data_IF_090808014300
#
_entry.id   IF_090808014300
#
_cell.length_a   1.000
_cell.length_b   1.000
_cell.length_c   1.000
_cell.angle_alpha   90.00
_cell.angle_beta   90.00
_cell.angle_gamma   90.00
#
_symmetry.space_group_name_H-M   'P 1'
#
loop_
_entity.id
_entity.type
_entity.pdbx_description
1 polymer ?
#
# COMPACT_ATOMS: atom_id res chain seq x y z
N UNK A 1 47.23 56.18 -33.48
CA UNK A 1 45.63 56.35 -32.65
C UNK A 1 44.94 54.68 -33.07
N UNK A 2 45.37 53.85 -32.39
CA UNK A 2 44.69 52.17 -32.75
C UNK A 2 43.43 51.97 -31.66
N UNK A 3 42.75 51.47 -32.53
CA UNK A 3 41.04 51.12 -31.97
C UNK A 3 41.52 50.64 -30.73
N UNK A 4 40.80 50.72 -29.77
CA UNK A 4 40.60 49.97 -28.07
C UNK A 4 38.89 49.60 -28.52
N UNK A 5 38.54 48.88 -29.09
CA UNK A 5 36.90 48.86 -29.39
C UNK A 5 36.73 47.10 -29.40
N UNK A 6 37.72 46.34 -29.22
CA UNK A 6 37.49 44.88 -29.79
C UNK A 6 37.55 43.85 -28.83
N UNK A 7 38.05 43.87 -27.70
CA UNK A 7 38.95 43.28 -26.52
C UNK A 7 37.23 42.98 -25.62
N UNK A 8 35.93 43.73 -25.50
CA UNK A 8 34.88 43.88 -24.60
C UNK A 8 33.71 42.76 -25.03
N UNK A 9 33.77 42.73 -26.65
CA UNK A 9 32.91 41.76 -26.87
C UNK A 9 32.94 40.30 -26.46
N UNK A 10 34.00 39.79 -26.50
CA UNK A 10 34.02 38.76 -26.37
C UNK A 10 34.03 38.01 -24.88
N UNK A 11 34.49 39.31 -23.73
CA UNK A 11 34.04 38.61 -22.49
C UNK A 11 32.76 38.07 -21.89
N UNK A 12 31.74 39.26 -22.66
CA UNK A 12 30.10 38.79 -22.44
C UNK A 12 29.67 37.79 -23.14
N UNK A 13 30.13 37.35 -24.33
CA UNK A 13 29.74 36.37 -25.06
C UNK A 13 30.81 34.98 -24.07
N UNK A 14 31.17 35.03 -23.41
CA UNK A 14 31.94 33.90 -22.72
C UNK A 14 31.13 33.98 -21.49
N UNK A 15 31.18 34.99 -21.01
CA UNK A 15 30.08 34.82 -19.66
C UNK A 15 29.00 34.46 -19.53
N UNK A 16 28.18 34.29 -21.14
CA UNK A 16 26.43 33.93 -21.30
C UNK A 16 26.82 32.93 -21.19
N UNK A 17 27.79 32.50 -22.40
CA UNK A 17 27.96 30.76 -22.31
C UNK A 17 28.20 29.70 -20.88
N UNK A 18 29.00 30.88 -20.34
CA UNK A 18 28.89 29.95 -19.12
C UNK A 18 27.92 29.83 -17.98
N UNK A 19 27.03 30.82 -18.27
CA UNK A 19 26.26 30.98 -17.18
C UNK A 19 24.52 30.24 -17.82
N UNK A 20 24.85 29.78 -19.44
CA UNK A 20 23.90 29.06 -19.51
C UNK A 20 24.39 27.19 -19.63
N UNK A 21 25.62 26.45 -19.55
CA UNK A 21 26.23 25.38 -19.18
C UNK A 21 25.90 25.60 -17.52
N UNK A 22 25.72 26.58 -16.52
CA UNK A 22 25.54 26.36 -15.31
C UNK A 22 24.01 25.84 -15.02
N UNK A 23 22.78 26.94 -15.86
CA UNK A 23 21.99 26.40 -15.68
C UNK A 23 20.96 24.70 -16.37
N UNK A 24 22.02 24.40 -17.21
CA UNK A 24 21.90 23.32 -17.15
C UNK A 24 22.69 21.43 -16.92
N UNK A 25 23.40 22.42 -15.62
CA UNK A 25 23.98 21.66 -15.06
C UNK A 25 22.38 21.06 -13.14
N UNK A 26 21.53 22.04 -13.57
CA UNK A 26 21.11 21.67 -12.12
C UNK A 26 19.68 21.10 -12.67
N UNK A 27 18.96 21.08 -13.98
CA UNK A 27 18.81 19.75 -13.91
C UNK A 27 18.88 18.44 -14.82
N UNK A 28 18.32 17.44 -13.85
CA UNK A 28 18.45 16.05 -14.04
C UNK A 28 19.48 15.44 -13.19
N UNK A 29 19.37 15.23 -11.93
CA UNK A 29 20.08 14.39 -10.70
C UNK A 29 17.85 14.04 -10.42
N UNK A 30 17.61 13.42 -11.35
CA UNK A 30 16.72 11.79 -11.71
C UNK A 30 17.51 11.08 -10.46
N UNK A 31 16.60 10.37 -9.59
CA UNK A 31 17.59 9.11 -8.79
C UNK A 31 17.76 7.84 -10.28
N UNK A 32 18.73 7.92 -10.69
CA UNK A 32 18.96 6.93 -11.37
C UNK A 32 17.67 5.81 -11.15
N UNK A 33 16.98 5.46 -12.16
CA UNK A 33 16.31 4.08 -12.19
C UNK A 33 17.16 3.31 -12.08
N UNK A 34 16.68 2.54 -10.74
CA UNK A 34 17.57 1.10 -10.46
C UNK A 34 17.13 0.52 -11.71
N UNK A 35 18.16 0.52 -12.62
CA UNK A 35 18.87 -0.76 -13.74
C UNK A 35 18.00 -2.20 -13.02
N UNK A 36 17.01 -2.88 -13.75
CA UNK A 36 16.80 -4.20 -12.67
C UNK A 36 15.19 -4.35 -12.15
N UNK A 37 14.43 -3.07 -12.11
CA UNK A 37 12.98 -3.49 -12.24
C UNK A 37 12.44 -3.24 -13.45
N UNK A 38 12.29 -4.65 -13.83
CA UNK A 38 11.32 -4.86 -15.14
C UNK A 38 9.66 -4.48 -14.94
N UNK A 39 9.67 -3.53 -15.63
CA UNK A 39 7.78 -3.09 -15.53
C UNK A 39 7.17 -4.60 -16.45
N UNK A 40 6.77 -4.79 -15.43
CA UNK A 40 5.23 -6.31 -16.11
C UNK A 40 4.08 -5.60 -16.42
N UNK A 41 3.57 -5.74 -17.61
CA UNK A 41 2.37 -5.72 -17.83
C UNK A 41 1.45 -6.69 -17.66
N UNK A 42 0.62 -6.75 -16.83
CA UNK A 42 -0.15 -7.88 -16.37
C UNK A 42 -1.27 -7.89 -17.13
N UNK A 43 -1.18 -9.23 -18.11
CA UNK A 43 -2.20 -9.23 -19.15
C UNK A 43 -3.36 -10.07 -18.29
N UNK A 44 -4.69 -9.12 -17.89
CA UNK A 44 -5.90 -9.62 -17.58
C UNK A 44 -6.17 -10.77 -18.23
N UNK A 45 -5.91 -12.25 -18.52
CA UNK A 45 -6.06 -12.83 -19.55
C UNK A 45 -5.86 -14.08 -18.71
N UNK A 46 -5.37 -13.94 -17.26
CA UNK A 46 -4.55 -15.06 -16.46
C UNK A 46 -5.68 -15.67 -15.61
N UNK A 47 -6.55 -16.12 -16.36
CA UNK A 47 -7.70 -17.25 -15.17
C UNK A 47 -8.22 -16.66 -13.57
N UNK A 48 -9.54 -16.41 -13.55
CA UNK A 48 -10.50 -15.93 -13.10
C UNK A 48 -10.76 -17.09 -12.03
N UNK A 49 -9.84 -18.02 -11.88
CA UNK A 49 -10.16 -19.02 -10.89
C UNK A 49 -10.28 -18.92 -9.21
N UNK A 50 -11.43 -18.11 -8.78
CA UNK A 50 -11.15 -18.72 -7.77
C UNK A 50 -11.06 -19.77 -6.97
N UNK A 51 -10.23 -20.09 -6.18
CA UNK A 51 -10.31 -21.40 -5.53
C UNK A 51 -11.75 -21.69 -4.83
N UNK A 52 -12.23 -22.06 -5.31
CA UNK A 52 -13.63 -22.51 -4.06
C UNK A 52 -12.46 -23.49 -2.56
N UNK A 53 -13.24 -23.11 -2.07
CA UNK A 53 -12.82 -23.94 -0.80
C UNK A 53 -13.29 -25.58 -0.57
N UNK A 54 -12.40 -26.43 -1.22
CA UNK A 54 -12.80 -27.94 -0.90
C UNK A 54 -13.92 -28.13 0.12
N UNK A 55 -14.60 -29.34 0.37
CA UNK A 55 -15.36 -29.89 1.21
C UNK A 55 -15.06 -30.00 2.66
N UNK A 56 -13.45 -30.60 2.25
CA UNK A 56 -12.54 -30.62 3.58
C UNK A 56 -12.69 -30.09 4.14
N UNK A 57 -11.79 -28.36 3.31
CA UNK A 57 -11.44 -27.90 4.07
C UNK A 57 -12.49 -26.99 4.80
N UNK A 58 -13.88 -26.64 4.15
CA UNK A 58 -15.03 -26.30 4.77
C UNK A 58 -15.60 -26.86 6.09
N UNK A 59 -15.17 -28.04 5.97
CA UNK A 59 -15.53 -29.01 6.88
C UNK A 59 -14.38 -28.69 8.50
N UNK A 60 -13.19 -28.52 8.70
CA UNK A 60 -12.00 -28.07 9.40
C UNK A 60 -12.33 -27.35 9.31
N UNK A 61 -12.51 -25.77 8.87
CA UNK A 61 -13.09 -24.64 9.40
C UNK A 61 -14.27 -25.17 10.43
N UNK A 62 -15.25 -25.58 9.99
CA UNK A 62 -16.47 -26.01 11.00
C UNK A 62 -16.23 -26.20 12.44
N UNK A 63 -15.20 -27.41 11.94
CA UNK A 63 -14.72 -28.27 13.53
C UNK A 63 -13.82 -27.12 14.54
N UNK A 64 -13.13 -26.34 13.72
CA UNK A 64 -12.18 -25.55 14.40
C UNK A 64 -12.84 -24.48 15.02
N UNK A 65 -13.85 -23.79 14.57
CA UNK A 65 -14.78 -22.50 14.97
C UNK A 65 -16.12 -23.30 16.09
N UNK A 66 -16.14 -24.68 15.65
CA UNK A 66 -16.90 -25.04 16.78
C UNK A 66 -16.57 -25.68 18.41
N UNK A 67 -15.36 -25.84 17.83
CA UNK A 67 -14.45 -26.41 19.32
C UNK A 67 -12.84 -26.27 18.88
N UNK A 68 -12.51 -24.70 19.58
CA UNK A 68 -11.20 -24.50 18.64
C UNK A 68 -10.12 -25.07 19.97
N UNK A 69 -9.69 -26.37 19.89
CA UNK A 69 -8.66 -27.58 20.33
C UNK A 69 -7.21 -27.26 19.83
N UNK A 70 -6.13 -27.75 20.00
CA UNK A 70 -5.14 -27.57 19.68
C UNK A 70 -5.15 -28.51 18.28
N UNK A 71 -5.68 -29.94 18.67
CA UNK A 71 -5.97 -30.94 17.37
C UNK A 71 -7.02 -30.45 16.16
N UNK A 72 -7.95 -29.54 16.11
CA UNK A 72 -8.73 -28.82 15.18
C UNK A 72 -7.82 -28.01 14.62
N UNK A 73 -7.23 -27.05 15.31
CA UNK A 73 -5.95 -26.15 14.49
C UNK A 73 -5.16 -26.90 13.92
N UNK A 74 -4.92 -27.96 14.40
CA UNK A 74 -3.37 -28.51 13.74
C UNK A 74 -4.17 -29.58 11.97
N UNK A 75 -5.03 -30.10 12.44
CA UNK A 75 -5.65 -30.38 11.34
C UNK A 75 -6.17 -29.37 10.36
N UNK A 76 -6.68 -28.73 10.67
CA UNK A 76 -6.89 -27.04 9.70
C UNK A 76 -6.00 -26.79 9.12
N UNK A 77 -4.57 -26.89 9.91
CA UNK A 77 -3.51 -26.15 9.54
C UNK A 77 -2.62 -27.01 8.44
N UNK A 78 -2.36 -28.14 8.55
CA UNK A 78 -1.99 -29.15 7.99
C UNK A 78 -2.99 -29.43 6.27
N UNK A 79 -4.04 -29.12 6.17
CA UNK A 79 -4.89 -28.64 5.15
C UNK A 79 -4.97 -27.46 4.59
N UNK A 80 -4.24 -26.29 5.11
CA UNK A 80 -4.45 -24.97 4.29
C UNK A 80 -2.95 -25.16 3.82
N UNK A 81 -1.93 -26.04 4.62
CA UNK A 81 -0.45 -25.72 3.77
C UNK A 81 -0.81 -26.52 2.81
N UNK A 82 -1.69 -27.81 2.65
CA UNK A 82 -1.80 -28.99 0.98
C UNK A 82 -2.28 -28.24 0.66
N UNK A 83 -3.34 -27.24 0.67
CA UNK A 83 -4.10 -26.36 -1.05
C UNK A 83 -3.20 -25.31 -0.68
N UNK A 84 -2.41 -24.81 -0.15
CA UNK A 84 -1.11 -23.43 -0.53
C UNK A 84 -0.20 -24.01 -1.43
N UNK A 85 0.44 -25.49 -1.15
CA UNK A 85 1.40 -26.41 -1.75
C UNK A 85 1.02 -26.70 -2.86
N UNK A 86 -0.20 -27.10 -3.26
CA UNK A 86 -1.17 -27.15 -4.09
C UNK A 86 -1.03 -26.22 -5.17
N UNK A 87 -1.31 -25.08 -5.25
CA UNK A 87 -1.44 -23.67 -5.56
C UNK A 87 0.41 -23.44 -6.55
N UNK A 88 0.93 -23.45 -5.44
CA UNK A 88 2.58 -23.49 -5.29
C UNK A 88 2.86 -24.18 -6.47
N UNK A 89 2.40 -25.36 -6.32
CA UNK A 89 2.93 -26.56 -7.67
C UNK A 89 2.51 -26.21 -8.80
N UNK A 90 1.01 -25.95 -9.09
CA UNK A 90 0.23 -25.53 -10.01
C UNK A 90 1.10 -24.65 -10.48
N UNK A 91 1.61 -23.35 -10.31
CA UNK A 91 1.98 -21.75 -10.63
C UNK A 91 3.41 -22.99 -11.15
N UNK A 92 4.44 -23.24 -10.26
CA UNK A 92 5.75 -23.68 -11.11
C UNK A 92 5.37 -24.24 -12.40
N UNK A 93 4.33 -25.62 -12.08
CA UNK A 93 3.84 -26.44 -13.83
C UNK A 93 3.85 -24.89 -14.71
N UNK A 94 3.15 -24.13 -14.41
CA UNK A 94 2.67 -23.43 -15.22
C UNK A 94 3.86 -22.15 -15.87
N UNK A 95 4.54 -22.28 -14.56
CA UNK A 95 5.91 -21.53 -15.13
C UNK A 95 6.81 -22.46 -15.81
N UNK A 96 7.12 -23.38 -15.98
CA UNK A 96 7.87 -24.49 -16.98
C UNK A 96 7.12 -24.85 -18.27
N UNK A 97 5.80 -24.53 -17.92
CA UNK A 97 4.84 -24.34 -19.05
C UNK A 97 5.53 -23.23 -20.06
N UNK A 98 5.46 -22.46 -19.57
CA UNK A 98 5.40 -20.56 -20.16
C UNK A 98 6.91 -20.81 -20.98
N UNK A 99 8.20 -21.47 -20.10
CA UNK A 99 9.62 -21.60 -20.51
C UNK A 99 9.79 -22.05 -21.83
N UNK A 100 8.46 -23.34 -22.14
CA UNK A 100 8.52 -23.85 -22.74
C UNK A 100 7.95 -23.11 -24.18
N UNK A 101 6.91 -22.35 -24.19
CA UNK A 101 6.10 -22.21 -25.05
C UNK A 101 6.24 -20.79 -25.08
N UNK A 102 6.15 -19.90 -24.36
CA UNK A 102 6.03 -18.31 -24.44
C UNK A 102 7.35 -17.34 -25.58
N UNK A 103 6.55 -16.99 -26.20
CA UNK A 103 7.17 -15.94 -27.03
C UNK A 103 7.94 -14.67 -26.59
N UNK A 104 7.35 -14.60 -25.44
CA UNK A 104 7.83 -12.96 -24.57
C UNK A 104 8.56 -13.79 -23.36
N UNK A 105 9.76 -12.89 -23.13
CA UNK A 105 10.23 -13.50 -21.73
C UNK A 105 9.63 -12.55 -20.72
N UNK A 106 8.89 -11.51 -20.92
CA UNK A 106 8.09 -10.84 -20.00
C UNK A 106 7.06 -11.75 -18.93
N UNK A 107 6.61 -12.54 -19.52
CA UNK A 107 5.57 -13.34 -18.92
C UNK A 107 6.12 -14.64 -18.19
N UNK A 108 7.44 -14.83 -18.42
CA UNK A 108 8.36 -16.25 -17.74
C UNK A 108 8.54 -15.37 -17.19
N UNK A 109 9.64 -13.88 -16.72
CA UNK A 109 9.81 -13.22 -15.47
C UNK A 109 8.48 -12.80 -14.93
N UNK A 110 7.47 -12.90 -15.23
CA UNK A 110 6.62 -12.21 -14.17
C UNK A 110 5.84 -13.99 -13.41
N UNK A 111 5.97 -14.74 -14.13
CA UNK A 111 5.45 -16.00 -13.27
C UNK A 111 6.33 -16.42 -12.26
N UNK A 112 7.85 -16.04 -12.86
CA UNK A 112 9.06 -16.30 -11.71
C UNK A 112 9.02 -15.56 -10.52
N UNK A 113 8.87 -14.21 -10.84
CA UNK A 113 8.66 -12.97 -9.58
C UNK A 113 7.63 -14.01 -8.62
N UNK A 114 6.41 -14.46 -9.12
CA UNK A 114 4.97 -14.77 -8.44
C UNK A 114 5.35 -15.88 -7.29
N UNK A 115 6.08 -16.85 -8.16
CA UNK A 115 6.60 -17.89 -7.79
C UNK A 115 7.21 -17.90 -6.55
N UNK A 116 8.26 -17.23 -6.96
CA UNK A 116 9.88 -16.58 -5.47
C UNK A 116 8.98 -16.31 -4.27
N UNK A 117 8.50 -15.11 -4.76
CA UNK A 117 7.66 -14.66 -3.72
C UNK A 117 6.39 -15.40 -2.76
N UNK A 118 5.96 -16.43 -3.64
CA UNK A 118 4.66 -17.63 -2.91
C UNK A 118 5.35 -18.39 -2.02
N UNK A 119 6.90 -18.86 -2.25
CA UNK A 119 7.55 -19.38 -1.86
C UNK A 119 8.35 -18.80 -0.53
N UNK A 120 8.64 -17.36 -0.74
CA UNK A 120 9.34 -16.97 0.38
C UNK A 120 8.35 -15.99 1.16
N UNK A 121 7.36 -16.05 1.34
CA UNK A 121 6.11 -15.74 2.16
C UNK A 121 5.22 -17.15 2.49
N UNK A 122 5.61 -17.93 2.05
CA UNK A 122 3.97 -19.66 2.53
C UNK A 122 4.35 -19.38 3.61
N UNK A 123 5.02 -18.54 4.82
CA UNK A 123 4.77 -19.29 6.43
C UNK A 123 3.56 -18.37 6.64
N UNK A 124 3.79 -17.06 6.17
CA UNK A 124 3.11 -15.87 6.85
C UNK A 124 2.10 -15.67 5.89
N UNK A 125 1.44 -16.25 4.98
CA UNK A 125 0.07 -16.93 4.10
C UNK A 125 -0.47 -17.82 4.51
N UNK A 126 0.23 -18.99 5.32
CA UNK A 126 -0.56 -19.98 5.76
C UNK A 126 -1.06 -19.35 7.17
N UNK A 127 -0.14 -18.59 7.99
CA UNK A 127 -0.84 -18.15 9.14
C UNK A 127 -2.27 -16.78 9.01
N UNK A 128 -1.62 -16.04 8.06
CA UNK A 128 -3.14 -15.36 7.62
C UNK A 128 -4.53 -16.38 6.97
N UNK A 129 -4.20 -17.08 6.56
CA UNK A 129 -5.37 -18.08 6.35
C UNK A 129 -5.68 -18.62 7.61
N UNK A 130 -5.08 -19.11 8.18
CA UNK A 130 -5.42 -19.84 9.82
C UNK A 130 -6.25 -18.86 10.31
N UNK A 131 -5.33 -17.49 10.75
CA UNK A 131 -6.09 -16.41 11.16
C UNK A 131 -7.40 -16.34 10.69
N UNK A 132 -7.68 -15.96 9.11
CA UNK A 132 -9.23 -15.78 8.63
C UNK A 132 -10.24 -16.96 8.94
N UNK A 133 -9.65 -17.86 9.19
CA UNK A 133 -11.17 -19.00 8.65
C UNK A 133 -10.98 -19.15 10.70
N UNK A 134 -10.06 -18.76 11.36
CA UNK A 134 -10.21 -19.00 13.19
C UNK A 134 -11.62 -17.81 13.41
N UNK A 135 -11.92 -16.70 12.41
CA UNK A 135 -12.56 -15.50 12.97
C UNK A 135 -13.83 -16.01 11.91
N UNK A 136 -15.38 -16.32 13.03
CA UNK A 136 -16.45 -16.34 12.87
C UNK A 136 -16.97 -15.00 12.68
N UNK A 137 -16.35 -13.97 12.37
CA UNK A 137 -16.96 -12.65 11.95
C UNK A 137 -17.14 -12.30 10.83
N UNK A 138 -15.46 -12.62 10.31
CA UNK A 138 -15.15 -12.82 8.66
C UNK A 138 -16.75 -13.96 7.98
N UNK A 139 -17.43 -13.51 7.22
CA UNK A 139 -18.09 -14.04 6.33
C UNK A 139 -17.42 -13.50 5.09
N UNK A 140 -17.38 -14.34 3.67
CA UNK A 140 -17.72 -14.04 2.77
C UNK A 140 -18.45 -13.15 1.99
N UNK A 141 -18.27 -12.17 1.48
CA UNK A 141 -19.05 -11.39 1.63
C UNK A 141 -19.83 -10.20 2.45
N UNK A 142 -18.85 -9.95 3.34
CA UNK A 142 -19.84 -8.83 4.35
C UNK A 142 -18.55 -7.82 4.36
N UNK A 143 -18.95 -6.65 3.33
CA UNK A 143 -18.49 -5.51 2.95
C UNK A 143 -17.61 -3.99 3.78
N UNK A 144 -18.49 -4.37 4.93
CA UNK A 144 -18.21 -3.10 5.67
C UNK A 144 -18.75 -3.54 7.10
N UNK A 145 -17.52 -3.14 8.14
CA UNK A 145 -18.14 -3.33 9.32
C UNK A 145 -18.97 -2.37 9.67
N UNK A 146 -19.78 -2.58 11.05
CA UNK A 146 -21.18 -1.66 11.00
C UNK A 146 -20.59 -0.30 11.98
N UNK A 147 -19.27 -0.20 12.20
CA UNK A 147 -18.83 1.29 12.43
C UNK A 147 -17.42 1.50 11.43
N UNK A 148 -17.66 1.27 10.01
CA UNK A 148 -16.97 1.69 9.17
C UNK A 148 -15.58 0.89 9.41
N UNK A 149 -15.33 0.10 10.20
CA UNK A 149 -14.06 -0.48 10.66
C UNK A 149 -14.35 -1.98 10.19
N UNK A 150 -13.38 -2.87 9.99
CA UNK A 150 -12.61 -4.43 9.87
C UNK A 150 -12.01 -4.93 10.75
N UNK A 151 -12.42 -5.84 10.83
CA UNK A 151 -11.66 -6.50 12.51
C UNK A 151 -9.83 -7.31 11.91
N UNK A 152 -9.20 -6.79 12.29
CA UNK A 152 -7.83 -7.26 11.60
C UNK A 152 -7.50 -8.39 12.54
N UNK A 153 -7.43 -9.33 11.65
CA UNK A 153 -7.33 -10.94 12.35
C UNK A 153 -5.88 -11.01 12.27
N UNK A 154 -5.10 -11.65 13.03
CA UNK A 154 -3.88 -12.26 13.81
C UNK A 154 -2.86 -11.38 14.01
N UNK A 155 -3.50 -9.65 14.27
CA UNK A 155 -3.00 -8.75 14.88
C UNK A 155 -3.25 -8.85 16.54
N UNK A 156 -4.24 -9.19 16.63
CA UNK A 156 -4.59 -9.47 18.00
C UNK A 156 -5.96 -9.17 18.33
N UNK A 157 -6.58 -9.32 19.82
CA UNK A 157 -7.99 -9.50 19.83
C UNK A 157 -8.43 -7.74 20.03
N UNK A 158 -9.72 -7.50 19.14
CA UNK A 158 -10.21 -6.09 19.13
C UNK A 158 -9.64 -5.16 18.54
N UNK A 159 -8.60 -5.47 17.46
CA UNK A 159 -7.46 -4.66 16.43
C UNK A 159 -8.61 -4.58 15.36
N UNK A 160 -9.08 -3.54 14.91
CA UNK A 160 -10.26 -3.27 13.69
C UNK A 160 -9.10 -2.26 12.43
N UNK A 161 -9.20 -2.01 11.56
CA UNK A 161 -8.42 -1.21 10.46
C UNK A 161 -9.98 -0.33 9.80
N UNK A 162 -9.85 0.75 9.53
CA UNK A 162 -10.69 1.70 8.88
C UNK A 162 -10.95 0.60 7.53
N UNK A 163 -12.15 0.80 6.91
CA UNK A 163 -12.95 0.06 5.39
C UNK A 163 -11.86 1.15 4.46
N UNK A 164 -11.72 2.19 4.46
CA UNK A 164 -10.87 3.21 3.31
C UNK A 164 -9.92 3.80 3.99
N UNK A 165 -8.98 4.88 3.38
CA UNK A 165 -8.28 5.78 3.38
C UNK A 165 -8.88 6.56 4.34
N UNK A 166 -8.19 7.70 4.79
CA UNK A 166 -9.34 8.83 5.42
C UNK A 166 -9.40 9.98 3.83
N UNK A 167 -10.61 10.13 4.01
CA UNK A 167 -10.79 11.26 3.27
C UNK A 167 -10.92 12.48 3.29
N UNK A 168 -11.05 13.63 2.23
CA UNK A 168 -10.92 15.28 2.33
C UNK A 168 -12.44 15.76 3.32
N UNK A 169 -13.15 15.11 3.29
CA UNK A 169 -14.36 15.18 4.12
C UNK A 169 -14.23 14.85 5.39
N UNK A 170 -13.53 13.56 5.63
CA UNK A 170 -13.58 13.28 7.22
C UNK A 170 -12.40 14.28 7.59
N UNK A 171 -11.18 14.63 7.13
CA UNK A 171 -10.13 15.63 7.48
C UNK A 171 -10.68 16.55 7.66
N UNK A 172 -11.49 17.38 6.69
CA UNK A 172 -11.78 18.49 6.98
C UNK A 172 -12.60 19.10 8.09
N UNK A 173 -13.37 17.71 8.71
CA UNK A 173 -13.99 17.77 9.85
C UNK A 173 -13.08 17.96 11.35
N UNK A 174 -11.90 16.91 11.07
CA UNK A 174 -10.79 17.44 11.57
C UNK A 174 -10.17 18.90 11.87
N UNK A 175 -10.13 19.54 10.92
CA UNK A 175 -9.48 20.83 10.80
C UNK A 175 -10.68 21.72 11.40
N UNK A 176 -11.51 21.37 11.10
CA UNK A 176 -12.89 22.23 11.61
C UNK A 176 -12.71 22.21 13.15
N UNK A 177 -12.69 21.15 14.24
CA UNK A 177 -12.42 21.07 15.47
C UNK A 177 -11.38 21.33 16.08
N UNK A 178 -10.30 21.52 15.37
CA UNK A 178 -8.88 21.53 16.48
C UNK A 178 -8.18 22.72 15.76
N UNK A 179 -8.24 23.70 14.84
CA UNK A 179 -7.95 24.45 14.65
C UNK A 179 -6.36 23.60 14.01
N UNK A 180 -5.84 22.43 13.76
CA UNK A 180 -4.64 22.29 12.80
C UNK A 180 -4.99 22.64 11.49
N UNK A 181 -3.77 22.87 10.80
CA UNK A 181 -3.04 23.21 9.52
C UNK A 181 -3.48 22.42 8.51
N UNK A 182 -4.49 23.15 7.61
CA UNK A 182 -4.73 22.44 6.49
C UNK A 182 -3.47 21.80 5.60
N UNK A 183 -3.89 20.84 4.65
CA UNK A 183 -2.92 20.78 3.66
C UNK A 183 -2.61 21.77 2.81
N UNK A 184 -1.03 22.29 2.50
CA UNK A 184 -1.23 23.39 1.43
C UNK A 184 -1.52 23.42 0.47
N UNK A 185 -2.38 22.33 -0.21
CA UNK A 185 -3.15 22.78 -1.94
C UNK A 185 -4.54 22.71 -1.18
N UNK A 186 -5.07 23.22 0.27
CA UNK A 186 -6.36 23.14 0.10
C UNK A 186 -6.39 24.65 -0.14
N UNK A 187 -6.86 25.34 -0.98
CA UNK A 187 -7.03 26.82 -0.92
C UNK A 187 -8.17 27.09 0.29
N UNK A 188 -7.35 28.07 1.42
CA UNK A 188 -8.84 28.67 2.23
C UNK A 188 -9.10 27.49 3.12
N UNK A 189 -8.37 26.66 3.07
CA UNK A 189 -8.35 25.48 4.02
C UNK A 189 -9.77 24.74 3.66
N UNK A 190 -9.84 24.60 2.47
CA UNK A 190 -11.02 24.19 1.49
C UNK A 190 -10.29 22.83 0.83
N UNK A 191 -10.53 21.84 0.61
CA UNK A 191 -10.32 21.09 -0.37
C UNK A 191 -10.88 20.81 -1.56
N UNK A 192 -10.26 20.73 -2.64
CA UNK A 192 -10.57 20.93 -4.05
C UNK A 192 -12.22 20.24 -4.51
N UNK A 193 -13.13 21.28 -4.81
CA UNK A 193 -14.31 20.87 -5.80
C UNK A 193 -14.32 19.67 -5.92
N UNK A 194 -15.25 18.69 -5.89
CA UNK A 194 -15.65 17.23 -6.52
C UNK A 194 -14.72 16.31 -5.63
N UNK A 195 -13.58 16.55 -4.80
CA UNK A 195 -12.75 15.87 -3.88
C UNK A 195 -13.04 15.31 -2.79
N UNK A 196 -14.24 15.32 -2.48
CA UNK A 196 -14.87 14.98 -1.00
C UNK A 196 -14.56 13.63 -0.90
N UNK A 197 -14.84 12.98 -0.97
CA UNK A 197 -14.11 11.19 -1.51
C UNK A 197 -13.05 10.63 -1.69
N UNK A 198 -11.83 11.53 -2.16
CA UNK A 198 -10.88 10.92 -2.19
C UNK A 198 -9.80 10.90 -1.29
N UNK A 199 -8.86 9.95 -1.22
CA UNK A 199 -7.99 10.66 -0.20
C UNK A 199 -7.68 11.86 0.30
N UNK A 200 -6.89 11.88 1.49
CA UNK A 200 -6.38 13.12 2.08
C UNK A 200 -5.23 12.85 1.64
N UNK A 201 -4.39 13.54 0.57
CA UNK A 201 -3.13 13.97 0.66
C UNK A 201 -2.19 15.05 1.31
N UNK A 202 -1.06 15.04 0.78
CA UNK A 202 -0.41 16.22 1.45
C UNK A 202 -0.33 16.56 2.47
N UNK A 203 -0.31 15.35 3.50
CA UNK A 203 -0.32 15.36 4.48
C UNK A 203 0.45 14.67 5.03
N UNK A 204 1.55 15.25 6.19
CA UNK A 204 2.78 14.86 7.26
C UNK A 204 2.47 13.34 7.81
N UNK A 205 3.63 12.56 8.31
CA UNK A 205 3.37 11.59 9.31
C UNK A 205 2.38 12.10 10.33
N UNK A 206 3.51 13.37 11.27
CA UNK A 206 2.29 13.97 12.04
C UNK A 206 1.14 14.44 12.14
N UNK A 207 1.28 15.16 11.01
CA UNK A 207 -0.48 15.30 10.48
C UNK A 207 -1.51 14.50 10.99
N UNK A 208 -1.43 13.16 10.17
CA UNK A 208 -1.91 11.36 10.46
C UNK A 208 -1.99 11.17 11.85
N UNK A 209 -0.61 11.36 12.81
CA UNK A 209 -0.82 11.01 13.99
C UNK A 209 -1.73 11.83 14.78
N UNK A 210 -1.77 13.29 14.61
CA UNK A 210 -2.41 14.42 15.21
C UNK A 210 -4.40 14.08 14.75
N UNK A 211 -4.57 13.75 14.05
CA UNK A 211 -6.14 13.03 13.59
C UNK A 211 -6.57 12.10 13.96
N UNK A 212 -5.60 10.76 14.33
CA UNK A 212 -5.87 9.68 15.30
C UNK A 212 -6.04 9.81 16.61
N UNK A 213 -4.83 10.78 17.30
CA UNK A 213 -5.16 11.56 18.64
C UNK A 213 -6.59 12.09 18.69
N UNK A 214 -7.13 13.10 17.46
CA UNK A 214 -8.20 14.12 17.55
C UNK A 214 -9.46 13.23 17.69
N UNK A 215 -9.46 11.61 16.66
CA UNK A 215 -10.33 10.44 16.76
C UNK A 215 -10.29 9.99 17.82
N UNK A 216 -9.16 9.72 18.92
CA UNK A 216 -9.41 8.80 20.21
C UNK A 216 -9.90 10.05 21.08
N UNK A 217 -9.85 11.30 21.50
CA UNK A 217 -10.63 12.21 22.14
C UNK A 217 -12.17 11.99 22.05
N UNK A 218 -12.54 12.38 20.68
CA UNK A 218 -13.82 12.34 20.03
C UNK A 218 -14.62 11.41 20.73
N UNK A 219 -14.19 9.74 20.14
CA UNK A 219 -14.93 8.91 20.15
C UNK A 219 -14.25 7.63 21.21
N UNK A 220 -13.47 7.52 21.27
CA UNK A 220 -12.55 6.86 22.06
C UNK A 220 -13.42 6.11 23.83
N UNK A 221 -13.94 7.34 24.15
CA UNK A 221 -14.76 7.28 25.44
C UNK A 221 -14.24 6.63 26.41
N UNK A 222 -12.63 6.53 26.26
CA UNK A 222 -11.68 5.62 27.41
C UNK A 222 -11.50 4.20 27.06
N UNK A 223 -12.08 3.62 26.02
CA UNK A 223 -12.58 2.66 25.34
C UNK A 223 -11.99 1.67 24.19
N UNK A 224 -11.76 3.07 23.23
CA UNK A 224 -10.90 2.65 22.09
C UNK A 224 -9.75 3.73 21.77
N UNK A 225 -8.46 3.47 21.39
CA UNK A 225 -7.72 4.10 20.64
C UNK A 225 -7.46 3.98 19.32
N UNK A 226 -7.43 5.24 18.51
CA UNK A 226 -6.76 4.96 17.28
C UNK A 226 -5.86 5.57 17.34
N UNK A 227 -5.25 4.74 16.22
CA UNK A 227 -3.61 4.82 15.55
C UNK A 227 -3.05 4.68 14.27
N UNK A 228 -2.27 5.25 13.70
CA UNK A 228 -1.47 4.54 12.27
C UNK A 228 -1.51 3.10 12.45
N UNK A 229 -1.65 2.40 11.40
CA UNK A 229 -1.10 0.69 11.21
C UNK A 229 0.37 0.50 11.20
N UNK A 230 0.94 -0.23 12.15
CA UNK A 230 2.47 -0.66 11.52
C UNK A 230 2.59 -1.60 10.08
N UNK A 231 3.18 -1.50 9.37
CA UNK A 231 3.86 -2.12 8.25
C UNK A 231 3.19 -3.55 8.40
N UNK A 232 3.41 -4.35 9.57
CA UNK A 232 2.57 -5.49 9.19
C UNK A 232 1.15 -5.62 9.82
N UNK A 233 0.40 -4.65 10.39
CA UNK A 233 -0.37 -4.64 10.25
C UNK A 233 -1.52 -4.91 9.31
N UNK A 234 -0.95 -3.33 8.50
CA UNK A 234 -1.25 -3.19 7.11
C UNK A 234 -1.15 -4.23 6.07
N UNK A 235 -0.05 -5.16 6.32
CA UNK A 235 0.15 -6.22 5.00
C UNK A 235 -0.76 -7.46 5.97
N UNK A 236 -0.79 -7.70 7.08
CA UNK A 236 -1.77 -8.69 7.49
C UNK A 236 -3.13 -8.04 6.94
N UNK A 237 -3.42 -6.49 6.83
CA UNK A 237 -5.12 -6.43 6.66
C UNK A 237 -5.16 -6.42 4.76
N UNK A 238 -4.46 -6.24 4.14
CA UNK A 238 -4.25 -6.34 2.28
C UNK A 238 -4.42 -7.64 2.52
N UNK A 239 -3.47 -8.28 2.96
CA UNK A 239 -3.39 -9.70 2.51
C UNK A 239 -2.77 -9.72 1.13
N UNK A 240 -2.77 -11.04 0.47
CA UNK A 240 -2.39 -11.10 -1.05
C UNK A 240 -2.69 -10.16 -1.74
N UNK A 241 -2.77 -9.83 -2.82
CA UNK A 241 -3.44 -8.81 -3.30
C UNK A 241 -4.15 -10.12 -4.63
N UNK A 242 -5.18 -9.73 -5.02
CA UNK A 242 -5.89 -10.57 -6.02
C UNK A 242 -5.15 -10.44 -7.49
N UNK A 243 -5.16 -11.87 -8.45
CA UNK A 243 -4.46 -11.43 -9.85
C UNK A 243 -5.65 -9.92 -10.28
N UNK A 244 -6.86 -10.23 -10.31
CA UNK A 244 -8.34 -9.70 -11.11
C UNK A 244 -7.92 -8.71 -10.23
N UNK A 245 -7.38 -7.89 -9.48
CA UNK A 245 -7.41 -6.88 -8.32
C UNK A 245 -7.39 -5.68 -9.70
N UNK A 246 -8.67 -4.88 -9.53
CA UNK A 246 -8.42 -3.60 -9.98
C UNK A 246 -8.06 -2.23 -8.85
N UNK A 247 -7.42 -1.63 -9.37
CA UNK A 247 -7.49 -0.41 -8.48
C UNK A 247 -6.33 0.50 -9.29
N UNK A 248 -6.39 2.05 -8.90
CA UNK A 248 -5.65 3.18 -9.30
C UNK A 248 -4.45 2.85 -9.51
N UNK A 249 -3.40 2.68 -10.50
CA UNK A 249 -1.91 2.60 -10.64
C UNK A 249 -1.45 2.90 -12.53
N UNK A 250 -0.40 3.57 -12.17
CA UNK A 250 0.21 4.05 -13.22
C UNK A 250 -0.45 4.99 -14.22
N UNK A 251 -1.60 4.82 -14.68
CA UNK A 251 -2.40 5.03 -15.86
C UNK A 251 -3.07 6.42 -15.78
N UNK A 252 -3.35 6.61 -14.95
CA UNK A 252 -4.61 7.73 -14.30
C UNK A 252 -3.62 9.23 -13.76
N UNK A 253 -4.32 10.23 -14.02
CA UNK A 253 -3.56 11.98 -13.80
C UNK A 253 -3.54 12.01 -12.11
N UNK A 254 -4.06 11.14 -11.41
CA UNK A 254 -4.39 11.47 -10.16
C UNK A 254 -4.99 10.65 -8.98
N UNK A 255 -5.51 10.96 -7.89
CA UNK A 255 -6.32 10.01 -7.03
C UNK A 255 -8.02 9.91 -7.43
N UNK A 256 -8.39 8.93 -7.13
CA UNK A 256 -9.63 8.42 -6.97
C UNK A 256 -10.69 8.64 -6.49
N UNK A 257 -11.79 8.31 -6.23
CA UNK A 257 -12.72 8.38 -5.12
C UNK A 257 -12.38 6.81 -4.24
N UNK A 258 -12.16 6.72 -2.86
CA UNK A 258 -11.74 5.96 -2.05
C UNK A 258 -12.77 4.63 -2.08
N UNK A 259 -13.90 4.61 -2.86
CA UNK A 259 -15.22 3.50 -3.23
C UNK A 259 -15.42 3.44 -4.22
N UNK A 260 -14.15 3.63 -5.59
CA UNK A 260 -14.40 4.03 -6.37
C UNK A 260 -14.09 2.07 -7.44
N UNK A 261 -12.93 1.29 -6.46
CA UNK A 261 -12.73 0.21 -6.92
C UNK A 261 -13.57 -0.77 -6.09
N UNK A 262 -14.35 -0.35 -5.35
CA UNK A 262 -14.99 -1.02 -3.93
C UNK A 262 -15.03 -3.09 -3.91
N UNK A 263 -15.12 -3.49 -5.71
CA UNK A 263 -15.01 -4.82 -5.71
C UNK A 263 -13.66 -5.48 -5.60
N UNK A 264 -12.58 -4.61 -5.42
CA UNK A 264 -11.47 -5.28 -4.93
C UNK A 264 -11.20 -5.09 -3.15
N UNK A 265 -11.58 -6.26 -2.87
CA UNK A 265 -11.29 -6.33 -1.60
C UNK A 265 -10.15 -6.80 -0.92
N UNK A 266 -9.37 -6.38 0.13
CA UNK A 266 -8.66 -6.86 0.36
C UNK A 266 -8.94 -8.22 2.20
N UNK A 267 -7.90 -9.01 2.42
CA UNK A 267 -7.98 -9.62 3.47
C UNK A 267 -8.88 -9.91 4.20
N UNK A 268 -8.70 -8.49 4.94
CA UNK A 268 -9.93 -8.29 6.30
C UNK A 268 -11.21 -7.20 5.56
N UNK A 269 -11.16 -7.13 4.15
CA UNK A 269 -12.27 -6.95 3.64
C UNK A 269 -12.53 -5.37 3.53
N UNK A 270 -10.95 -4.95 3.67
CA UNK A 270 -11.08 -3.22 3.50
C UNK A 270 -11.04 -2.87 1.71
N UNK A 271 -11.42 -1.74 1.31
CA UNK A 271 -10.74 -1.48 0.43
C UNK A 271 -10.09 -0.20 0.04
N UNK A 272 -9.51 -0.25 -1.41
CA UNK A 272 -8.53 0.43 -1.97
C UNK A 272 -6.80 0.82 -0.91
N UNK A 273 -7.12 -0.80 -0.61
CA UNK A 273 -5.68 -1.05 0.06
C UNK A 273 -4.42 -1.19 -1.32
N UNK A 274 -4.05 -0.79 -2.14
CA UNK A 274 -3.60 -1.16 -3.18
C UNK A 274 -3.68 -0.15 -4.28
N UNK A 275 -2.63 0.96 -4.71
CA UNK A 275 -2.63 1.78 -5.43
C UNK A 275 -3.39 3.04 -4.91
N UNK A 276 -4.11 4.26 -5.51
CA UNK A 276 -4.38 5.04 -5.16
C UNK A 276 -3.32 6.36 -4.87
N UNK A 277 -3.04 6.03 -3.28
CA UNK A 277 -1.72 6.86 -2.66
C UNK A 277 -0.94 5.65 -1.97
N UNK A 278 -0.29 5.84 -1.66
CA UNK A 278 0.93 5.16 -0.54
C UNK A 278 0.03 5.84 1.03
N UNK A 279 0.23 4.51 1.91
CA UNK A 279 -0.46 5.22 3.47
C UNK A 279 0.59 5.02 4.45
N UNK A 280 0.84 5.94 5.22
CA UNK A 280 1.62 6.04 6.19
C UNK A 280 1.23 4.69 7.60
N UNK A 281 2.50 4.34 7.40
CA UNK A 281 2.85 3.36 8.64
C UNK A 281 3.88 4.25 9.81
N UNK A 282 3.03 2.74 10.80
CA UNK A 282 3.82 3.25 12.56
C UNK A 282 4.75 2.88 12.53
N UNK A 283 5.56 2.30 11.52
CA UNK A 283 7.04 1.56 11.51
C UNK A 283 8.20 2.74 10.76
N UNK A 284 8.85 2.58 11.82
CA UNK A 284 9.98 3.69 11.31
C UNK A 284 11.17 2.45 10.29
N UNK A 285 11.77 2.95 9.25
CA UNK A 285 12.84 2.70 8.64
C UNK A 285 14.34 3.31 9.15
N UNK A 286 14.72 1.98 9.04
CA UNK A 286 16.25 2.51 9.81
C UNK A 286 16.76 2.45 8.75
N UNK A 287 17.82 4.36 8.80
CA UNK A 287 18.82 4.30 7.55
C UNK A 287 20.21 3.11 7.40
N UNK A 288 20.24 3.20 6.13
CA UNK A 288 21.22 1.83 5.75
C UNK A 288 22.88 2.58 5.97
N UNK A 289 23.00 3.42 6.29
CA UNK A 289 23.95 3.81 6.55
C UNK A 289 23.98 5.06 7.71
N UNK A 290 25.11 5.05 8.46
CA UNK A 290 24.51 5.83 9.92
C UNK A 290 24.97 8.08 9.19
N UNK A 291 24.10 8.34 9.17
CA UNK A 291 24.12 9.55 8.82
C UNK A 291 24.43 10.15 10.31
N UNK A 292 25.23 11.56 10.53
CA UNK A 292 25.27 12.68 11.33
C UNK A 292 24.34 12.97 11.92
N UNK A 293 23.28 13.11 10.84
CA UNK A 293 22.01 13.41 11.36
C UNK A 293 20.67 12.89 10.59
N UNK A 294 20.34 11.46 11.26
CA UNK A 294 19.38 10.63 10.16
C UNK A 294 18.01 11.34 10.31
N UNK A 295 17.30 11.83 9.15
CA UNK A 295 16.08 12.15 8.90
C UNK A 295 15.17 10.79 9.31
N UNK A 296 14.02 11.64 10.36
CA UNK A 296 13.17 10.37 10.28
C UNK A 296 12.11 9.60 9.81
N UNK A 297 12.39 8.62 8.64
CA UNK A 297 11.79 8.07 8.01
C UNK A 297 10.69 7.02 8.50
N UNK A 298 9.72 6.70 7.75
CA UNK A 298 8.48 5.82 8.18
C UNK A 298 8.05 5.28 7.23
N UNK A 299 8.10 4.20 6.98
CA UNK A 299 7.42 3.08 6.13
C UNK A 299 5.77 3.74 5.57
N UNK A 300 5.77 3.60 4.36
CA UNK A 300 4.83 3.93 3.26
C UNK A 300 4.34 2.59 2.70
N UNK A 301 3.16 2.56 2.97
CA UNK A 301 2.32 0.69 1.44
C UNK A 301 1.23 0.83 1.29
N UNK A 302 1.10 0.14 -0.12
CA UNK A 302 0.29 -0.07 -1.16
C UNK A 302 0.55 0.41 -2.40
N UNK A 303 1.35 1.26 -2.68
CA UNK A 303 1.36 2.16 -4.11
C UNK A 303 0.72 3.07 -4.16
N UNK A 304 0.69 4.35 -5.12
CA UNK A 304 -0.18 4.87 -5.50
C UNK A 304 -0.37 5.23 -6.83
N UNK A 305 -1.02 5.86 -7.55
CA UNK A 305 -1.77 6.25 -8.64
C UNK A 305 -0.66 6.45 -9.86
N UNK A 306 0.41 6.71 -9.35
CA UNK A 306 1.81 6.81 -10.41
C UNK A 306 2.56 5.93 -10.20
N UNK A 307 2.14 5.08 -9.36
CA UNK A 307 3.45 3.91 -9.68
C UNK A 307 3.07 2.62 -10.03
N UNK A 308 3.97 2.01 -11.01
CA UNK A 308 4.03 0.70 -11.31
C UNK A 308 3.25 -0.27 -10.68
N UNK A 309 2.33 -1.23 -11.02
CA UNK A 309 1.21 -2.48 -10.28
C UNK A 309 2.31 -2.88 -9.59
N UNK A 310 3.08 -3.62 -9.93
CA UNK A 310 4.48 -4.14 -9.03
C UNK A 310 4.54 -3.62 -7.86
N UNK A 311 4.70 -2.59 -7.92
CA UNK A 311 5.08 -1.69 -6.48
C UNK A 311 3.95 -1.51 -5.43
N UNK A 312 2.32 -1.63 -5.73
CA UNK A 312 1.73 -1.81 -5.30
C UNK A 312 0.93 -3.15 -4.18
N UNK A 313 1.81 -4.10 -4.64
CA UNK A 313 1.46 -5.60 -4.23
C UNK A 313 1.87 -5.45 -2.75
N UNK A 314 1.20 -6.15 -1.53
CA UNK A 314 1.45 -6.01 -0.15
C UNK A 314 3.20 -6.15 0.09
N UNK A 315 3.52 -7.21 -0.89
CA UNK A 315 4.70 -8.08 -0.48
C UNK A 315 5.96 -6.73 -0.79
N UNK A 316 5.83 -5.96 -1.46
CA UNK A 316 6.02 -4.66 -1.96
C UNK A 316 7.04 -4.16 -0.91
N UNK A 317 8.17 -3.86 -0.62
CA UNK A 317 8.66 -3.29 0.36
C UNK A 317 8.46 -1.69 0.39
N UNK A 318 7.73 -1.80 1.05
CA UNK A 318 7.43 -0.34 1.18
C UNK A 318 8.40 0.74 1.44
N UNK A 319 7.76 1.73 0.50
CA UNK A 319 9.05 3.23 0.67
C UNK A 319 9.17 3.86 1.47
N UNK A 320 10.31 4.33 1.95
CA UNK A 320 10.45 5.51 3.04
C UNK A 320 10.43 7.13 2.67
N UNK A 321 9.16 7.70 4.05
CA UNK A 321 9.07 8.92 3.91
C UNK A 321 9.61 9.77 5.24
N UNK A 322 9.90 11.32 4.62
CA UNK A 322 10.04 12.00 5.27
C UNK A 322 8.86 12.09 6.63
N UNK A 323 8.72 12.41 7.86
CA UNK A 323 7.87 12.42 8.79
C UNK A 323 7.04 13.80 9.13
N UNK A 324 8.48 14.97 8.68
CA UNK A 324 7.69 16.29 8.44
C UNK A 324 7.02 17.19 7.28
N UNK A 325 7.30 16.11 6.31
CA UNK A 325 6.40 16.63 4.65
C UNK A 325 5.11 15.69 4.49
N UNK A 326 4.54 16.30 3.68
CA UNK A 326 3.64 15.94 3.06
C UNK A 326 3.52 15.61 1.94
N UNK A 327 3.59 14.75 0.91
CA UNK A 327 3.38 14.23 -0.13
C UNK A 327 1.95 14.15 -0.82
N UNK A 328 1.98 14.75 -2.36
CA UNK A 328 0.56 14.72 -2.93
C UNK A 328 0.18 12.80 -3.67
N UNK A 329 1.36 12.17 -3.50
CA UNK A 329 1.09 10.16 -3.38
C UNK A 329 0.73 9.89 -2.23
N UNK A 330 1.01 10.37 -0.81
CA UNK A 330 0.75 9.39 0.42
C UNK A 330 -0.62 10.04 1.07
N UNK A 331 -1.07 9.48 1.74
CA UNK A 331 -2.43 9.41 2.42
C UNK A 331 -2.50 8.45 4.03
N UNK A 332 -3.11 8.36 4.48
CA UNK A 332 -3.59 7.23 6.02
C UNK A 332 -4.37 6.77 6.01
N UNK A 333 -4.43 5.36 6.52
CA UNK A 333 -5.58 4.86 7.64
C UNK A 333 -5.96 4.85 8.95
N UNK A 334 -6.78 4.41 9.61
CA UNK A 334 -6.58 4.26 11.23
C UNK A 334 -7.01 2.91 11.25
N UNK A 335 -6.01 2.84 12.56
CA UNK A 335 -6.35 1.29 13.40
C UNK A 335 -7.44 1.98 14.75
N UNK A 336 -8.19 1.09 14.94
CA UNK A 336 -8.88 1.08 16.02
C UNK A 336 -8.90 -0.15 16.70
N UNK A 337 -8.11 0.08 18.01
CA UNK A 337 -8.08 -1.05 19.12
C UNK A 337 -9.30 -0.48 20.25
N UNK A 338 -9.65 -1.60 20.59
CA UNK A 338 -10.85 -1.34 21.91
C UNK A 338 -10.33 -2.46 23.25
#
# INVERSE_FOLDING_TARGET
MINHKEGNMNIVKILIMTISLMAIAGYAQQPKEQEGAKQFKFSTTVERERPELNEETKRLISAYRRNPTEENKAALRKQVEKNYDAVVARKKAKLEELKRTARHQSKIDEMQVIVDEMLRDRENRIEQSMARFADPRLRPGSREGRDGYQPLIGAGKNINIAYTPVTNEEYAKFLKETEHKAPKEWLDGKYPQGKDKHPVVNVSYYDAVAYCEWLTKKNGNGKAKYRLPTEKEWEFAAGHMPKDADFNCGENDGTTPVDHYKNTLAACGAIDMWGNCWEWTATKIKPEKEEENPKEIMAVKGGAWNTPRTSCRTEARGEGRETKEGYATVTFRVIKEK
#
